data_IF_071154034280
#
_entry.id   IF_071154034280
#
_cell.length_a   1.000
_cell.length_b   1.000
_cell.length_c   1.000
_cell.angle_alpha   90.00
_cell.angle_beta   90.00
_cell.angle_gamma   90.00
#
_symmetry.space_group_name_H-M   'P 1'
#
loop_
_entity.id
_entity.type
_entity.pdbx_description
1 polymer ?
#
# COMPACT_ATOMS: atom_id res chain seq x y z
N UNK A 1 27.33 -15.66 15.64
CA UNK A 1 28.02 -14.98 14.50
C UNK A 1 28.61 -15.32 13.28
N UNK A 2 29.42 -16.30 13.65
CA UNK A 2 30.46 -16.55 12.40
C UNK A 2 29.46 -17.85 11.92
N UNK A 3 28.70 -18.62 12.22
CA UNK A 3 27.91 -19.31 10.94
C UNK A 3 26.82 -18.08 10.04
N UNK A 4 26.27 -16.79 10.66
CA UNK A 4 25.43 -16.31 9.29
C UNK A 4 26.93 -15.38 8.73
N UNK A 5 28.00 -15.39 8.44
CA UNK A 5 29.23 -14.83 7.55
C UNK A 5 29.34 -15.94 6.95
N UNK A 6 29.15 -17.11 6.82
CA UNK A 6 29.68 -18.28 5.88
C UNK A 6 28.33 -18.73 4.94
N UNK A 7 27.47 -18.25 5.47
CA UNK A 7 26.32 -18.48 4.85
C UNK A 7 26.11 -17.30 3.87
N UNK A 8 25.97 -16.01 4.56
CA UNK A 8 26.26 -15.09 3.34
C UNK A 8 27.33 -15.00 2.30
N UNK A 9 28.55 -15.55 2.15
CA UNK A 9 29.47 -16.02 1.31
C UNK A 9 29.23 -16.94 0.57
N UNK A 10 28.33 -18.03 0.70
CA UNK A 10 28.04 -18.97 -0.21
C UNK A 10 27.10 -18.58 -1.43
N UNK A 11 26.11 -17.80 -0.68
CA UNK A 11 25.01 -16.99 -1.28
C UNK A 11 25.57 -16.08 -2.21
N UNK A 12 26.57 -15.35 -2.48
CA UNK A 12 27.32 -13.94 -3.02
C UNK A 12 27.89 -14.82 -4.53
N UNK A 13 28.59 -16.42 -4.48
CA UNK A 13 29.22 -17.26 -5.53
C UNK A 13 28.46 -17.43 -6.77
N UNK A 14 27.20 -17.78 -6.36
CA UNK A 14 26.14 -18.00 -7.52
C UNK A 14 25.81 -17.57 -8.41
N UNK A 15 25.65 -15.68 -8.30
CA UNK A 15 24.95 -15.10 -9.49
C UNK A 15 25.92 -14.22 -10.60
N UNK A 16 27.01 -14.78 -10.98
CA UNK A 16 27.77 -14.28 -12.02
C UNK A 16 27.77 -14.82 -12.94
N UNK A 17 26.36 -14.96 -13.68
CA UNK A 17 26.24 -14.97 -15.00
C UNK A 17 25.28 -14.32 -15.61
N UNK A 18 25.06 -13.31 -16.28
CA UNK A 18 24.02 -13.05 -18.15
C UNK A 18 23.10 -12.08 -17.41
N UNK A 19 23.29 -11.17 -17.97
CA UNK A 19 22.49 -9.52 -18.37
C UNK A 19 21.66 -10.05 -19.16
N UNK A 20 20.21 -10.67 -19.00
CA UNK A 20 19.28 -10.62 -20.47
C UNK A 20 18.18 -9.42 -20.14
N UNK A 21 17.87 -8.58 -21.15
CA UNK A 21 16.92 -8.34 -20.89
C UNK A 21 15.25 -8.72 -20.55
N UNK A 22 14.54 -8.50 -19.32
CA UNK A 22 13.39 -9.10 -19.48
C UNK A 22 12.62 -8.61 -19.89
N UNK A 23 12.52 -9.35 -21.28
CA UNK A 23 10.94 -9.81 -22.37
C UNK A 23 9.50 -9.76 -21.48
N UNK A 24 8.79 -8.78 -21.43
CA UNK A 24 7.95 -9.23 -21.05
C UNK A 24 7.08 -10.20 -21.59
N UNK A 25 6.23 -11.55 -21.34
CA UNK A 25 5.54 -12.67 -22.30
C UNK A 25 4.53 -11.68 -22.85
N UNK A 26 4.10 -11.37 -24.00
CA UNK A 26 3.19 -10.71 -25.02
C UNK A 26 2.80 -12.32 -25.45
N UNK A 27 1.70 -12.44 -25.41
CA UNK A 27 1.14 -13.74 -25.94
C UNK A 27 -0.23 -13.17 -26.42
N UNK A 28 -0.10 -13.20 -28.42
CA UNK A 28 -1.56 -12.87 -28.87
C UNK A 28 -2.86 -13.98 -28.79
N UNK A 29 -4.08 -13.43 -28.69
CA UNK A 29 -4.76 -14.10 -27.95
C UNK A 29 -5.93 -14.86 -29.37
N UNK A 30 -5.38 -13.05 -30.36
CA UNK A 30 -6.47 -13.28 -31.61
C UNK A 30 -5.75 -11.99 -32.12
N UNK A 31 -6.30 -11.80 -33.49
CA UNK A 31 -6.03 -10.90 -34.16
C UNK A 31 -6.27 -9.47 -33.45
N UNK A 32 -5.64 -8.79 -33.42
CA UNK A 32 -5.34 -7.51 -32.49
C UNK A 32 -5.73 -7.80 -31.22
N UNK A 33 -5.66 -8.73 -30.67
CA UNK A 33 -5.92 -8.78 -28.38
C UNK A 33 -4.79 -9.59 -28.28
N UNK A 34 -3.84 -8.86 -27.16
CA UNK A 34 -2.69 -9.38 -26.56
C UNK A 34 -2.76 -9.23 -25.15
N UNK A 35 -2.58 -10.49 -24.46
CA UNK A 35 -2.11 -10.89 -22.85
C UNK A 35 -0.57 -10.74 -22.89
N UNK A 36 -0.35 -9.84 -21.98
CA UNK A 36 0.43 -9.55 -21.29
C UNK A 36 0.93 -9.91 -20.10
N UNK A 37 1.81 -10.95 -19.85
CA UNK A 37 1.72 -11.50 -18.55
C UNK A 37 3.24 -10.79 -17.51
N UNK A 38 2.79 -10.54 -16.35
CA UNK A 38 4.00 -9.94 -15.48
C UNK A 38 3.96 -10.04 -14.29
N UNK A 39 4.52 -9.88 -13.46
CA UNK A 39 4.66 -9.76 -11.85
C UNK A 39 5.96 -10.37 -11.44
N UNK A 40 6.03 -10.98 -10.59
CA UNK A 40 7.44 -11.47 -9.52
C UNK A 40 6.84 -12.52 -8.82
N UNK A 41 7.92 -13.19 -8.19
CA UNK A 41 7.99 -14.38 -7.64
C UNK A 41 9.02 -13.87 -6.23
N UNK A 42 8.54 -13.88 -4.74
CA UNK A 42 8.96 -13.14 -3.84
C UNK A 42 9.28 -14.30 -2.70
N UNK A 43 10.17 -13.83 -2.28
CA UNK A 43 10.48 -14.97 -0.76
C UNK A 43 11.53 -14.29 0.11
N UNK A 44 11.08 -14.08 1.34
CA UNK A 44 11.47 -13.77 2.53
C UNK A 44 11.56 -14.58 3.57
N UNK A 45 13.24 -14.33 4.04
CA UNK A 45 13.23 -14.78 5.63
C UNK A 45 13.64 -13.55 6.08
N UNK A 46 13.02 -13.98 7.53
CA UNK A 46 13.26 -12.89 8.35
C UNK A 46 13.26 -13.29 9.58
N UNK A 47 13.95 -12.24 10.64
CA UNK A 47 14.72 -12.45 12.18
C UNK A 47 13.45 -11.35 12.66
N UNK A 48 12.43 -11.54 13.54
CA UNK A 48 11.76 -10.87 14.26
C UNK A 48 12.54 -10.73 15.87
N UNK A 49 12.49 -9.18 16.54
CA UNK A 49 12.62 -8.64 17.44
C UNK A 49 11.90 -8.24 18.33
N UNK A 50 10.96 -8.63 19.30
CA UNK A 50 9.30 -7.92 19.33
C UNK A 50 8.35 -8.66 18.85
N UNK A 51 7.08 -7.69 19.36
CA UNK A 51 6.22 -8.54 18.42
C UNK A 51 5.32 -7.02 18.02
N UNK A 52 5.43 -7.39 16.48
CA UNK A 52 4.66 -6.56 15.91
C UNK A 52 3.12 -6.68 16.25
N UNK A 53 2.48 -5.42 15.55
CA UNK A 53 0.63 -5.91 15.96
C UNK A 53 0.22 -6.94 14.83
N UNK A 54 -1.04 -7.00 15.16
CA UNK A 54 -1.84 -8.09 13.65
C UNK A 54 -1.80 -7.89 12.58
N UNK A 55 -1.95 -6.62 12.12
CA UNK A 55 -2.18 -6.33 10.76
C UNK A 55 -0.18 -5.98 10.47
N UNK A 56 0.14 -6.51 9.66
CA UNK A 56 1.06 -6.07 8.99
C UNK A 56 2.52 -7.26 9.67
N UNK A 57 1.64 -8.34 10.35
CA UNK A 57 2.65 -9.42 10.69
C UNK A 57 3.69 -9.91 9.48
N UNK A 58 4.40 -10.83 9.84
CA UNK A 58 5.68 -11.48 9.23
C UNK A 58 6.68 -10.09 8.44
N UNK A 59 6.66 -10.37 6.80
CA UNK A 59 7.47 -9.64 6.52
C UNK A 59 6.87 -8.44 5.86
N UNK A 60 5.53 -7.86 6.19
CA UNK A 60 4.79 -6.66 6.44
C UNK A 60 4.51 -6.01 7.82
N UNK A 61 5.40 -6.14 8.01
CA UNK A 61 5.10 -5.55 9.78
C UNK A 61 5.38 -4.18 9.49
N UNK A 62 4.07 -3.21 11.07
CA UNK A 62 3.79 -2.03 10.49
C UNK A 62 4.45 -1.49 11.99
N UNK A 63 3.99 -1.73 12.61
CA UNK A 63 4.08 -1.21 14.25
C UNK A 63 4.66 -1.76 15.72
N UNK A 64 4.62 -1.83 16.59
CA UNK A 64 5.14 -2.31 17.43
C UNK A 64 4.04 -2.82 18.67
N UNK A 65 3.58 -3.87 18.97
CA UNK A 65 1.93 -4.69 19.74
C UNK A 65 2.43 -3.87 21.11
N UNK A 66 1.57 -3.30 21.06
CA UNK A 66 1.45 -2.62 22.51
C UNK A 66 1.05 -3.70 23.67
N UNK A 67 1.66 -5.08 24.07
CA UNK A 67 1.83 -5.55 25.18
C UNK A 67 3.26 -6.08 24.21
N UNK A 68 3.82 -6.56 25.14
CA UNK A 68 5.42 -7.38 24.85
C UNK A 68 5.41 -8.88 25.65
N UNK A 69 5.31 -10.47 25.11
CA UNK A 69 5.47 -11.44 25.74
C UNK A 69 6.53 -11.75 26.51
N UNK A 70 7.26 -10.67 26.80
CA UNK A 70 8.46 -10.60 27.64
C UNK A 70 9.62 -10.07 26.85
N UNK A 71 10.94 -9.95 27.58
CA UNK A 71 12.29 -9.30 27.11
C UNK A 71 12.99 -10.30 26.35
N UNK A 72 13.16 -9.88 25.22
CA UNK A 72 14.41 -10.85 23.77
C UNK A 72 13.35 -11.88 23.70
N UNK A 73 12.00 -12.05 23.15
CA UNK A 73 11.50 -12.78 22.56
C UNK A 73 11.65 -12.37 21.16
N UNK A 74 12.82 -13.33 20.45
CA UNK A 74 12.82 -13.07 18.59
C UNK A 74 12.33 -14.53 18.17
N UNK A 75 11.75 -14.33 16.99
CA UNK A 75 11.56 -15.28 16.15
C UNK A 75 12.09 -15.49 14.78
N UNK A 76 12.29 -16.60 14.27
CA UNK A 76 13.08 -16.21 13.17
C UNK A 76 11.98 -17.64 11.60
N UNK A 77 11.30 -16.87 10.58
CA UNK A 77 10.13 -16.89 9.74
C UNK A 77 10.51 -17.21 8.50
N UNK A 78 9.79 -17.10 7.42
CA UNK A 78 9.98 -17.39 6.16
C UNK A 78 8.75 -17.00 5.34
N UNK A 79 8.13 -16.27 4.55
CA UNK A 79 7.06 -15.50 3.64
C UNK A 79 7.45 -15.63 2.20
N UNK A 80 6.24 -15.96 1.25
CA UNK A 80 6.04 -16.23 0.15
C UNK A 80 4.67 -15.06 -0.50
N UNK A 81 3.98 -14.74 0.44
CA UNK A 81 2.78 -13.96 0.11
C UNK A 81 2.59 -12.53 -1.06
N UNK A 82 3.87 -12.11 -0.78
CA UNK A 82 4.60 -11.30 -1.84
C UNK A 82 3.94 -11.55 -2.74
N UNK A 83 4.48 -12.73 -3.59
CA UNK A 83 4.41 -13.21 -5.16
C UNK A 83 3.13 -12.55 -5.65
N UNK A 84 3.67 -12.10 -6.76
CA UNK A 84 2.31 -11.18 -7.59
C UNK A 84 2.46 -11.65 -9.01
N UNK A 85 1.19 -11.80 -9.25
CA UNK A 85 1.30 -11.63 -10.54
C UNK A 85 -0.31 -10.67 -11.85
N UNK A 86 0.07 -10.31 -12.87
CA UNK A 86 -0.71 -9.29 -13.68
C UNK A 86 -0.65 -10.28 -14.77
N UNK A 87 -2.07 -10.06 -15.38
CA UNK A 87 -2.47 -10.48 -16.88
C UNK A 87 -3.06 -8.83 -17.13
N UNK A 88 -2.40 -8.25 -18.25
CA UNK A 88 -3.04 -7.06 -18.79
C UNK A 88 -3.60 -7.50 -20.23
N UNK A 89 -4.64 -7.86 -20.90
CA UNK A 89 -5.74 -7.51 -22.07
C UNK A 89 -5.99 -6.67 -22.53
N UNK A 90 -5.15 -6.61 -23.81
CA UNK A 90 -4.98 -5.42 -24.76
C UNK A 90 -5.15 -5.91 -26.16
N UNK A 91 -6.38 -4.70 -26.65
CA UNK A 91 -7.05 -4.73 -27.51
C UNK A 91 -6.20 -3.52 -28.50
N UNK A 92 -6.10 -4.34 -29.71
CA UNK A 92 -4.51 -3.87 -30.73
C UNK A 92 -5.64 -2.11 -31.90
N UNK A 93 -7.07 -2.21 -31.39
CA UNK A 93 -7.63 -1.51 -32.24
C UNK A 93 -8.34 -0.88 -31.37
N UNK A 94 -9.88 0.24 -31.92
CA UNK A 94 -10.45 1.05 -30.76
C UNK A 94 -11.49 0.18 -30.93
N UNK A 95 -12.53 0.48 -29.96
CA UNK A 95 -13.41 -0.41 -30.35
C UNK A 95 -15.38 0.60 -30.12
N UNK A 96 -14.99 2.14 -29.90
CA UNK A 96 -15.72 3.28 -29.87
C UNK A 96 -15.04 4.36 -29.81
N UNK A 97 -15.02 4.63 -31.45
CA UNK A 97 -14.41 6.01 -32.34
C UNK A 97 -13.03 5.63 -31.70
N UNK A 98 -11.88 6.87 -31.16
CA UNK A 98 -10.66 6.63 -30.64
C UNK A 98 -10.30 5.96 -29.29
N UNK A 99 -11.50 5.19 -28.65
CA UNK A 99 -11.13 4.61 -27.26
C UNK A 99 -10.92 3.31 -27.38
N UNK A 100 -9.49 3.21 -26.50
CA UNK A 100 -8.94 1.57 -27.18
C UNK A 100 -9.14 0.74 -25.58
N UNK A 101 -9.96 -0.46 -25.29
CA UNK A 101 -10.13 -1.01 -24.03
C UNK A 101 -8.75 -1.61 -23.86
N UNK A 102 -8.75 -1.71 -22.52
CA UNK A 102 -7.72 -2.42 -22.09
C UNK A 102 -8.49 -3.61 -20.36
N UNK A 103 -8.08 -4.59 -20.47
CA UNK A 103 -8.35 -4.86 -18.70
C UNK A 103 -7.16 -5.69 -18.06
N UNK A 104 -7.24 -5.63 -16.84
CA UNK A 104 -6.28 -5.93 -16.00
C UNK A 104 -6.86 -6.38 -15.07
N UNK A 105 -6.18 -7.99 -14.67
CA UNK A 105 -6.32 -8.50 -13.31
C UNK A 105 -4.82 -8.45 -13.14
N UNK A 106 -4.68 -8.27 -11.17
CA UNK A 106 -3.72 -8.61 -10.34
C UNK A 106 -3.85 -9.17 -8.94
N UNK A 107 -3.14 -9.96 -8.61
CA UNK A 107 -3.26 -10.82 -7.24
C UNK A 107 -2.00 -11.26 -7.24
N UNK A 108 -1.94 -11.45 -5.29
CA UNK A 108 -0.83 -11.71 -4.82
C UNK A 108 -1.58 -12.77 -3.79
N UNK A 109 -0.86 -13.53 -3.06
CA UNK A 109 -1.01 -14.32 -1.82
C UNK A 109 -1.25 -14.20 -0.34
N UNK A 110 -2.26 -12.94 -0.52
CA UNK A 110 -2.65 -12.36 0.50
C UNK A 110 -3.81 -12.73 1.22
N UNK A 111 -4.24 -13.84 0.63
CA UNK A 111 -5.79 -14.51 0.88
C UNK A 111 -5.88 -14.95 1.94
N UNK A 112 -6.66 -15.70 2.77
CA UNK A 112 -7.30 -16.37 3.60
C UNK A 112 -6.05 -17.36 3.83
N UNK A 113 -5.30 -17.95 4.33
CA UNK A 113 -4.70 -19.57 5.20
C UNK A 113 -6.18 -20.36 5.46
N UNK A 114 -5.82 -21.36 4.77
CA UNK A 114 -6.52 -23.20 4.35
C UNK A 114 -6.11 -23.80 5.73
N UNK A 115 -5.26 -23.17 7.03
CA UNK A 115 -4.85 -24.89 7.62
C UNK A 115 -4.45 -23.59 9.14
N UNK A 116 -4.56 -24.61 10.18
CA UNK A 116 -3.99 -24.46 11.77
C UNK A 116 -2.85 -24.80 11.60
N UNK A 117 -2.27 -24.53 12.42
CA UNK A 117 -0.68 -25.26 12.59
C UNK A 117 -0.49 -25.99 12.77
N UNK A 118 0.09 -27.12 12.35
CA UNK A 118 1.51 -26.49 12.33
C UNK A 118 1.65 -26.02 10.75
N UNK A 119 0.62 -26.15 9.77
CA UNK A 119 1.08 -26.09 8.32
C UNK A 119 -0.03 -24.75 7.79
N UNK A 120 0.08 -24.02 8.53
CA UNK A 120 -0.95 -22.65 8.27
C UNK A 120 -0.97 -21.78 6.69
N UNK A 121 0.48 -21.49 7.00
CA UNK A 121 1.41 -20.06 6.64
C UNK A 121 1.73 -20.81 5.06
N UNK A 122 2.52 -22.19 4.77
CA UNK A 122 2.35 -22.59 4.01
C UNK A 122 1.61 -23.38 2.80
N UNK A 123 0.43 -22.66 2.94
CA UNK A 123 -0.81 -22.97 2.08
C UNK A 123 -1.18 -21.80 1.65
N UNK A 124 -0.39 -20.20 1.38
CA UNK A 124 -1.37 -19.09 0.83
C UNK A 124 -2.17 -18.94 -0.33
N UNK A 125 -3.37 -18.11 -0.02
CA UNK A 125 -4.74 -18.24 -0.87
C UNK A 125 -4.31 -16.88 -1.17
N UNK A 126 -4.64 -16.86 -3.25
CA UNK A 126 -4.85 -16.23 -3.47
C UNK A 126 -5.58 -14.96 -3.18
N UNK A 127 -5.75 -13.54 -3.74
CA UNK A 127 -6.24 -12.16 -3.21
C UNK A 127 -6.24 -11.14 -4.67
N UNK A 128 -7.58 -11.10 -5.08
CA UNK A 128 -7.84 -10.17 -5.79
C UNK A 128 -7.19 -8.79 -5.44
N UNK A 129 -6.36 -8.01 -6.14
CA UNK A 129 -5.72 -6.66 -6.16
C UNK A 129 -6.61 -5.73 -6.86
N UNK A 130 -6.39 -5.67 -8.36
CA UNK A 130 -6.50 -5.06 -9.01
C UNK A 130 -7.43 -5.79 -9.94
N UNK A 131 -8.62 -5.57 -10.39
CA UNK A 131 -10.05 -5.93 -11.16
C UNK A 131 -10.52 -4.92 -11.87
N UNK A 132 -9.48 -4.56 -13.23
CA UNK A 132 -10.05 -2.95 -13.71
C UNK A 132 -10.33 -3.34 -15.46
N UNK A 133 -10.98 -2.51 -16.58
CA UNK A 133 -11.16 -2.56 -17.25
C UNK A 133 -11.22 -0.73 -17.42
N UNK A 134 -10.07 -0.76 -18.77
CA UNK A 134 -10.24 0.49 -19.04
C UNK A 134 -10.62 1.18 -20.48
N UNK A 135 -10.99 2.32 -20.58
CA UNK A 135 -11.12 2.89 -22.05
C UNK A 135 -9.97 3.95 -22.14
N UNK A 136 -9.13 4.31 -23.28
CA UNK A 136 -8.57 5.13 -23.50
C UNK A 136 -8.49 5.77 -24.99
N UNK A 137 -8.62 6.87 -24.41
CA UNK A 137 -8.23 8.04 -26.24
C UNK A 137 -6.44 8.34 -26.33
N UNK A 138 -5.61 7.99 -25.21
CA UNK A 138 -4.48 8.50 -25.58
C UNK A 138 -4.47 9.57 -24.23
N UNK A 139 -5.51 10.26 -23.97
CA UNK A 139 -5.41 11.49 -23.53
C UNK A 139 -5.71 11.59 -22.14
N UNK A 140 -7.37 10.99 -22.26
CA UNK A 140 -8.59 10.44 -21.19
C UNK A 140 -8.28 9.50 -21.02
N UNK A 141 -7.89 8.64 -19.75
CA UNK A 141 -8.41 7.13 -19.45
C UNK A 141 -9.70 7.12 -18.54
N UNK A 142 -11.02 6.33 -18.86
CA UNK A 142 -11.79 6.16 -17.85
C UNK A 142 -11.56 4.72 -17.24
N UNK A 143 -11.55 4.82 -15.93
CA UNK A 143 -11.41 3.29 -15.31
C UNK A 143 -12.72 2.38 -14.90
N UNK A 144 -12.99 1.40 -14.70
CA UNK A 144 -14.16 0.73 -14.00
C UNK A 144 -13.42 -0.24 -13.68
N UNK A 145 -13.58 -0.83 -12.30
CA UNK A 145 -13.28 -2.02 -11.49
C UNK A 145 -12.59 -1.16 -10.27
N UNK A 146 -11.89 -2.65 -9.43
CA UNK A 146 -11.53 -1.84 -8.22
C UNK A 146 -9.73 -1.93 -8.05
N UNK A 147 -9.45 -0.58 -8.08
CA UNK A 147 -8.28 0.29 -8.00
C UNK A 147 -7.86 1.21 -6.86
N UNK A 148 -6.55 1.40 -6.55
CA UNK A 148 -6.18 2.15 -5.59
C UNK A 148 -6.85 3.80 -5.89
N UNK A 149 -6.98 4.18 -4.26
CA UNK A 149 -7.68 5.37 -4.35
C UNK A 149 -6.29 6.68 -4.55
N UNK A 150 -6.69 7.75 -5.25
CA UNK A 150 -6.04 8.82 -5.77
C UNK A 150 -5.19 8.95 -4.58
N UNK A 151 -5.31 8.99 -3.31
CA UNK A 151 -4.42 8.84 -1.92
C UNK A 151 -3.13 7.88 -1.74
N UNK A 152 -3.19 6.65 -2.62
CA UNK A 152 -2.40 5.86 -2.45
C UNK A 152 -1.61 6.30 -3.62
N UNK A 153 -0.64 6.95 -3.46
CA UNK A 153 0.01 7.97 -4.50
C UNK A 153 1.91 7.45 -4.54
N UNK A 154 2.43 7.67 -4.11
CA UNK A 154 3.82 7.56 -3.92
C UNK A 154 3.74 5.91 -2.74
N UNK A 155 5.05 5.30 -3.55
CA UNK A 155 5.36 3.93 -2.71
C UNK A 155 6.87 4.09 -2.20
N UNK A 156 7.17 3.69 -1.23
CA UNK A 156 8.35 3.22 -1.17
C UNK A 156 9.04 2.06 -1.27
N UNK A 157 10.27 2.13 -1.57
CA UNK A 157 10.89 1.28 -1.99
C UNK A 157 11.50 0.16 -1.06
N UNK A 158 10.71 -1.30 -1.22
CA UNK A 158 11.21 -2.40 -0.28
C UNK A 158 11.13 -3.66 -1.13
N UNK A 159 12.13 -4.12 -0.04
CA UNK A 159 12.15 -6.02 -1.13
C UNK A 159 11.12 -7.08 0.15
N UNK A 160 10.84 -6.10 1.14
CA UNK A 160 10.18 -7.33 1.94
C UNK A 160 8.52 -6.65 2.71
N UNK A 161 8.59 -5.07 2.51
CA UNK A 161 7.35 -4.46 2.38
C UNK A 161 7.24 -4.27 1.11
N UNK A 162 6.28 -5.16 0.49
CA UNK A 162 5.34 -5.08 -0.74
C UNK A 162 3.81 -4.86 -0.64
N UNK A 163 3.43 -5.70 0.02
CA UNK A 163 2.01 -5.83 -0.18
C UNK A 163 1.00 -5.23 0.85
N UNK A 164 1.76 -4.57 1.98
CA UNK A 164 1.49 -3.50 2.33
C UNK A 164 3.16 -2.95 2.85
N UNK A 165 3.01 -1.55 2.11
CA UNK A 165 4.37 -0.52 2.06
C UNK A 165 5.02 -0.40 3.50
N UNK A 166 5.82 0.15 3.54
CA UNK A 166 6.33 0.95 4.60
C UNK A 166 5.80 1.98 4.76
N UNK A 167 5.33 2.06 5.90
CA UNK A 167 4.47 3.10 6.88
C UNK A 167 2.77 2.89 6.08
N UNK A 168 2.79 2.04 5.80
CA UNK A 168 1.33 1.79 5.27
C UNK A 168 0.48 1.70 6.51
N UNK A 169 -0.39 2.56 6.75
CA UNK A 169 -1.59 3.13 7.65
C UNK A 169 -0.93 2.80 9.00
N UNK A 170 0.46 3.49 8.89
CA UNK A 170 1.19 3.27 10.37
C UNK A 170 1.67 4.23 10.39
N UNK A 171 2.83 4.94 9.24
CA UNK A 171 3.77 5.66 9.63
C UNK A 171 3.94 6.72 7.88
N UNK A 172 2.60 7.50 7.66
CA UNK A 172 2.57 8.32 6.63
C UNK A 172 1.95 7.79 5.28
N UNK A 173 1.76 6.85 4.99
CA UNK A 173 1.24 6.19 3.89
C UNK A 173 -0.03 5.71 4.21
N UNK A 174 -1.35 6.20 3.16
CA UNK A 174 -2.33 6.18 3.31
C UNK A 174 -3.32 5.77 1.75
N UNK A 175 -3.78 5.90 2.34
CA UNK A 175 -5.15 4.74 0.56
C UNK A 175 -5.14 3.27 0.57
N UNK A 176 -6.07 2.62 -0.27
CA UNK A 176 -6.76 1.56 -0.46
C UNK A 176 -7.40 1.55 -2.09
N UNK A 177 -7.59 0.35 -2.06
CA UNK A 177 -8.32 -0.06 -2.90
C UNK A 177 -9.77 -0.31 -3.15
N UNK A 178 -10.46 0.11 -3.96
CA UNK A 178 -11.96 0.38 -3.75
C UNK A 178 -12.77 0.36 -5.23
N UNK A 179 -13.56 -0.18 -5.71
CA UNK A 179 -14.60 -0.92 -6.58
C UNK A 179 -14.90 0.94 -6.92
N UNK A 180 -14.75 1.33 -8.27
CA UNK A 180 -15.38 2.47 -8.23
C UNK A 180 -14.76 3.38 -9.98
N UNK A 181 -15.11 4.27 -10.21
CA UNK A 181 -14.58 4.75 -11.54
C UNK A 181 -13.91 5.67 -11.83
N UNK A 182 -13.12 5.79 -12.14
CA UNK A 182 -11.72 6.89 -12.20
C UNK A 182 -11.16 7.35 -13.80
N UNK A 183 -10.81 8.75 -13.09
CA UNK A 183 -10.79 9.27 -15.02
C UNK A 183 -9.55 9.92 -14.78
N UNK A 184 -9.10 9.87 -15.62
CA UNK A 184 -7.21 10.00 -15.61
C UNK A 184 -7.52 11.24 -16.97
N UNK A 185 -6.95 12.41 -16.74
CA UNK A 185 -6.69 13.37 -17.55
C UNK A 185 -5.08 14.11 -18.37
N UNK A 186 -4.80 13.91 -18.98
CA UNK A 186 -3.12 14.52 -19.15
C UNK A 186 -3.54 15.60 -19.97
N UNK A 187 -3.23 16.49 -19.05
CA UNK A 187 -3.60 18.20 -19.47
C UNK A 187 -2.15 18.74 -20.42
N UNK A 188 -1.19 18.19 -20.36
CA UNK A 188 0.11 18.56 -21.02
C UNK A 188 0.02 17.98 -22.15
N UNK A 189 0.76 18.75 -23.81
CA UNK A 189 0.57 17.97 -24.72
C UNK A 189 1.55 17.23 -25.20
N UNK A 190 1.39 16.31 -25.44
CA UNK A 190 2.36 14.86 -25.80
C UNK A 190 3.67 15.53 -26.13
N UNK A 191 4.77 14.38 -25.32
CA UNK A 191 5.80 14.40 -25.44
C UNK A 191 6.78 15.71 -25.10
N UNK A 192 5.90 16.44 -24.60
CA UNK A 192 6.55 17.35 -23.24
C UNK A 192 7.41 16.72 -22.11
N UNK A 193 8.01 17.16 -21.93
CA UNK A 193 9.05 16.73 -20.36
C UNK A 193 8.37 17.31 -19.44
N UNK A 194 7.21 18.52 -19.68
CA UNK A 194 6.76 18.79 -17.92
C UNK A 194 5.27 17.75 -18.72
N UNK A 195 4.37 17.55 -17.53
CA UNK A 195 3.72 16.93 -17.29
C UNK A 195 2.38 17.21 -16.56
N UNK A 196 1.41 17.28 -16.54
CA UNK A 196 0.25 18.00 -15.87
C UNK A 196 -1.03 16.67 -15.89
N UNK A 197 -1.27 16.22 -14.76
CA UNK A 197 -2.55 15.17 -15.14
C UNK A 197 -3.49 15.29 -13.59
N UNK A 198 -5.00 15.32 -14.59
CA UNK A 198 -5.69 15.36 -13.24
C UNK A 198 -6.35 13.87 -13.51
N UNK A 199 -6.51 13.85 -12.16
CA UNK A 199 -7.52 12.29 -11.33
C UNK A 199 -8.64 12.42 -10.61
N UNK A 200 -9.36 12.03 -11.14
CA UNK A 200 -10.77 11.96 -10.42
C UNK A 200 -11.18 10.68 -10.29
N UNK A 201 -11.64 10.17 -8.90
CA UNK A 201 -12.16 8.69 -8.38
C UNK A 201 -13.55 9.26 -7.98
N UNK A 202 -14.58 7.91 -7.89
CA UNK A 202 -15.79 8.48 -7.76
C UNK A 202 -16.15 6.63 -7.18
N UNK A 203 -15.94 6.46 -6.12
CA UNK A 203 -15.83 4.90 -5.22
C UNK A 203 -16.49 4.94 -4.25
N UNK A 204 -16.65 2.80 -4.34
CA UNK A 204 -18.02 2.71 -3.49
C UNK A 204 -17.35 3.28 -2.01
N UNK A 205 -18.72 3.91 -1.10
CA UNK A 205 -18.51 3.89 -0.13
C UNK A 205 -17.99 3.25 0.88
N UNK A 206 -17.25 3.14 1.92
CA UNK A 206 -16.36 2.06 2.73
C UNK A 206 -16.70 2.01 4.21
N UNK A 207 -16.36 1.15 4.68
CA UNK A 207 -16.30 0.94 6.33
C UNK A 207 -16.40 0.14 7.00
N UNK A 208 -16.65 -0.35 8.35
CA UNK A 208 -16.85 -1.47 8.94
C UNK A 208 -18.18 -1.59 9.19
N UNK A 209 -18.75 -2.92 9.41
CA UNK A 209 -19.59 -3.38 9.18
C UNK A 209 -20.36 -2.64 10.76
N UNK A 210 -21.74 -2.04 10.69
CA UNK A 210 -22.53 -1.41 11.85
C UNK A 210 -23.84 -2.18 11.72
N UNK A 211 -23.95 -3.33 11.50
CA UNK A 211 -25.33 -3.96 12.10
C UNK A 211 -26.03 -4.78 11.07
N UNK A 212 -26.63 -5.52 10.96
CA UNK A 212 -27.47 -6.36 9.99
C UNK A 212 -28.60 -5.94 9.23
N UNK A 213 -28.40 -4.50 8.52
CA UNK A 213 -29.52 -3.91 7.41
C UNK A 213 -29.37 -4.85 6.16
N UNK A 214 -28.29 -5.54 5.67
CA UNK A 214 -27.81 -6.55 4.93
C UNK A 214 -27.52 -7.57 5.45
N UNK A 215 -28.42 -8.69 5.36
CA UNK A 215 -28.11 -10.58 5.78
C UNK A 215 -27.55 -10.97 4.55
N UNK A 216 -27.42 -10.72 3.33
CA UNK A 216 -26.30 -10.47 2.56
C UNK A 216 -24.78 -11.27 2.78
N UNK A 217 -24.48 -12.14 3.52
CA UNK A 217 -23.40 -12.49 3.21
C UNK A 217 -22.90 -12.99 1.99
N UNK A 218 -22.02 -12.65 1.75
CA UNK A 218 -20.39 -12.39 2.67
C UNK A 218 -20.39 -11.21 2.93
N UNK A 219 -20.88 -10.09 2.01
CA UNK A 219 -20.86 -8.64 2.17
C UNK A 219 -21.17 -7.82 3.09
N UNK A 220 -21.51 -7.46 4.23
CA UNK A 220 -22.32 -7.14 5.43
C UNK A 220 -21.91 -5.51 5.00
N UNK A 221 -23.17 -4.36 4.97
CA UNK A 221 -23.16 -3.36 4.73
C UNK A 221 -22.57 -2.14 5.76
N UNK A 222 -20.91 -1.84 5.38
CA UNK A 222 -20.03 -0.73 6.54
C UNK A 222 -21.14 0.64 6.45
N UNK A 223 -20.93 1.32 7.12
CA UNK A 223 -20.54 2.58 7.64
C UNK A 223 -20.99 3.59 6.41
N UNK A 224 -20.08 3.58 5.72
CA UNK A 224 -19.68 4.47 4.50
C UNK A 224 -20.40 4.03 3.31
N UNK A 225 -21.09 2.32 3.05
CA UNK A 225 -22.21 1.91 1.98
C UNK A 225 -23.67 2.45 2.52
N UNK A 226 -23.86 2.41 4.05
CA UNK A 226 -24.99 2.65 4.38
C UNK A 226 -25.27 4.03 4.33
N UNK A 227 -24.50 5.01 4.41
CA UNK A 227 -24.46 6.39 3.83
C UNK A 227 -25.45 6.68 2.57
N UNK A 228 -25.30 5.62 1.75
CA UNK A 228 -25.97 5.63 0.50
C UNK A 228 -25.16 6.66 -0.59
N UNK A 229 -23.83 7.54 -0.31
CA UNK A 229 -23.17 7.95 -0.79
C UNK A 229 -21.81 7.31 -1.29
N UNK A 230 -21.08 7.88 -2.40
CA UNK A 230 -19.59 7.56 -2.82
C UNK A 230 -18.90 8.01 -2.19
N UNK A 231 -17.40 7.60 -1.97
CA UNK A 231 -16.16 8.50 -1.82
C UNK A 231 -15.42 9.13 -2.96
N UNK A 232 -15.44 10.20 -2.31
CA UNK A 232 -14.57 11.30 -4.03
C UNK A 232 -13.19 11.86 -3.41
N UNK A 233 -12.36 11.15 -4.47
CA UNK A 233 -11.20 12.13 -4.61
C UNK A 233 -10.66 12.50 -5.88
N UNK A 234 -10.14 13.61 -5.88
CA UNK A 234 -9.27 14.16 -6.79
C UNK A 234 -7.81 14.44 -6.68
N UNK A 235 -6.82 14.19 -7.90
CA UNK A 235 -5.55 14.72 -7.68
C UNK A 235 -5.12 15.30 -8.76
N UNK A 236 -4.34 16.48 -8.72
CA UNK A 236 -3.38 17.14 -9.31
C UNK A 236 -2.08 16.74 -8.97
N UNK A 237 -1.60 16.26 -10.43
CA UNK A 237 -0.04 15.79 -10.81
C UNK A 237 0.69 17.14 -11.18
N UNK A 238 1.78 17.36 -11.29
CA UNK A 238 2.94 18.39 -12.26
C UNK A 238 4.27 17.50 -11.80
N UNK A 239 4.95 17.22 -13.15
CA UNK A 239 6.04 16.73 -12.84
C UNK A 239 6.86 17.18 -14.38
N UNK A 240 8.21 16.36 -13.76
CA UNK A 240 9.31 16.77 -15.38
C UNK A 240 10.15 15.24 -15.13
N UNK A 241 10.16 14.93 -16.56
CA UNK A 241 10.82 13.38 -17.10
C UNK A 241 12.15 14.04 -17.51
N UNK A 242 12.69 15.14 -17.41
CA UNK A 242 13.79 15.46 -17.98
C UNK A 242 14.78 14.06 -17.92
N UNK A 243 16.01 13.79 -18.38
CA UNK A 243 16.90 12.91 -17.89
C UNK A 243 17.74 13.16 -16.64
N UNK A 244 17.97 14.43 -16.65
CA UNK A 244 19.53 15.48 -15.94
C UNK A 244 18.13 15.62 -14.25
N UNK A 245 16.86 15.68 -14.57
CA UNK A 245 16.60 16.06 -13.26
C UNK A 245 15.22 15.58 -13.76
N UNK A 246 14.53 14.34 -12.86
CA UNK A 246 13.11 14.17 -13.14
C UNK A 246 12.65 14.43 -11.80
N UNK A 247 11.75 14.97 -11.53
CA UNK A 247 10.48 15.52 -10.55
C UNK A 247 9.16 15.65 -10.27
N UNK A 248 8.37 15.06 -9.21
CA UNK A 248 6.92 15.33 -9.37
C UNK A 248 6.50 16.04 -8.32
N UNK A 249 5.33 16.43 -8.28
CA UNK A 249 4.83 17.15 -6.83
C UNK A 249 3.37 17.02 -7.16
N UNK A 250 2.33 15.98 -6.04
CA UNK A 250 1.16 15.99 -6.05
C UNK A 250 -0.01 16.67 -4.93
N UNK A 251 -0.96 17.22 -5.29
CA UNK A 251 -2.10 17.59 -3.85
C UNK A 251 -3.63 16.46 -4.20
N UNK A 252 -3.99 16.08 -3.55
CA UNK A 252 -4.73 15.06 -3.46
C UNK A 252 -5.76 15.17 -2.22
N UNK A 253 -6.86 15.62 -2.67
CA UNK A 253 -8.36 15.99 -2.04
C UNK A 253 -9.39 14.45 -1.45
N UNK A 254 -9.55 14.59 -0.94
CA UNK A 254 -10.57 13.58 0.18
C UNK A 254 -11.55 13.85 0.46
N UNK A 255 -12.82 13.49 0.31
CA UNK A 255 -14.12 13.51 1.14
C UNK A 255 -14.99 12.21 0.91
N UNK A 256 -15.57 11.89 1.93
CA UNK A 256 -16.70 10.71 2.54
C UNK A 256 -17.57 10.77 3.21
N UNK A 257 -18.29 10.20 3.25
CA UNK A 257 -19.58 10.09 4.27
C UNK A 257 -20.22 8.72 5.13
N UNK A 258 -20.69 9.40 6.03
CA UNK A 258 -21.08 7.68 7.03
C UNK A 258 -21.98 7.93 7.61
N UNK A 259 -23.06 6.86 7.52
CA UNK A 259 -23.96 7.10 8.23
C UNK A 259 -23.27 5.72 9.64
N UNK A 260 -23.70 6.42 10.65
CA UNK A 260 -23.15 5.40 11.77
C UNK A 260 -23.81 4.67 12.69
N UNK A 261 -25.34 5.23 12.10
CA UNK A 261 -26.23 4.32 12.78
C UNK A 261 -26.34 2.73 12.15
N UNK A 262 -25.91 2.88 10.47
CA UNK A 262 -26.08 1.59 9.92
C UNK A 262 -27.10 1.13 9.46
N UNK A 263 -28.12 1.71 9.35
CA UNK A 263 -29.35 1.28 9.24
C UNK A 263 -30.22 1.90 8.23
N UNK A 264 -29.40 2.50 7.07
CA UNK A 264 -29.44 2.42 6.13
C UNK A 264 -30.80 3.94 5.89
N UNK A 265 -31.12 4.26 6.94
CA UNK A 265 -32.35 5.39 6.70
C UNK A 265 -32.30 6.43 7.08
N UNK A 266 -30.96 6.92 7.36
CA UNK A 266 -30.87 8.48 7.49
C UNK A 266 -29.80 9.42 7.26
N UNK A 267 -29.10 8.70 5.95
CA UNK A 267 -28.31 9.85 5.57
C UNK A 267 -26.49 9.65 6.20
N UNK A 268 -25.54 10.57 6.00
CA UNK A 268 -24.77 10.82 6.58
C UNK A 268 -24.85 11.47 7.70
N UNK A 269 -24.73 11.29 8.66
CA UNK A 269 -24.25 11.85 10.19
C UNK A 269 -22.96 12.40 10.40
N UNK A 270 -21.90 11.39 9.35
CA UNK A 270 -20.36 12.16 9.43
C UNK A 270 -19.83 12.34 8.15
N UNK A 271 -18.92 13.53 8.37
CA UNK A 271 -18.54 13.58 6.94
C UNK A 271 -16.83 13.58 7.53
N UNK A 272 -16.01 12.69 6.45
CA UNK A 272 -14.74 12.61 6.57
C UNK A 272 -13.87 12.92 5.32
N UNK A 273 -12.92 14.04 5.85
CA UNK A 273 -11.87 15.07 4.91
C UNK A 273 -10.86 14.23 4.82
N UNK A 274 -9.89 14.78 4.20
CA UNK A 274 -8.31 14.96 4.33
C UNK A 274 -7.86 15.27 2.88
N UNK A 275 -6.61 16.01 3.19
CA UNK A 275 -5.74 16.10 2.51
C UNK A 275 -4.40 15.59 2.38
N UNK A 276 -3.84 15.44 0.81
CA UNK A 276 -2.63 14.45 1.12
C UNK A 276 -1.74 15.59 -0.02
N UNK A 277 -0.15 15.81 0.53
CA UNK A 277 0.40 16.58 -0.36
C UNK A 277 2.31 15.46 -0.70
N UNK A 278 2.48 15.49 -1.44
CA UNK A 278 3.75 14.47 -2.22
C UNK A 278 4.25 15.05 -3.09
N UNK A 279 5.34 14.06 -3.24
CA UNK A 279 6.23 13.57 -4.31
C UNK A 279 7.58 13.23 -4.51
N UNK A 280 7.96 13.05 -6.21
CA UNK A 280 9.49 12.84 -5.98
C UNK A 280 10.85 13.54 -6.92
N UNK A 281 11.87 13.54 -6.36
CA UNK A 281 12.67 14.36 -6.82
C UNK A 281 14.24 12.83 -7.06
N UNK A 282 14.82 13.18 -8.41
CA UNK A 282 16.05 12.01 -8.57
C UNK A 282 16.73 12.56 -9.64
N UNK A 283 17.81 13.83 -8.91
CA UNK A 283 18.79 13.80 -9.47
C UNK A 283 20.14 13.02 -9.63
N UNK A 284 20.48 12.94 -11.00
CA UNK A 284 20.90 11.56 -10.79
C UNK A 284 20.89 10.42 -10.47
N UNK A 285 21.93 9.81 -9.47
CA UNK A 285 22.17 8.37 -8.75
C UNK A 285 20.98 8.31 -7.38
N UNK A 286 20.47 10.26 -7.10
CA UNK A 286 20.14 10.09 -5.90
C UNK A 286 18.39 9.99 -6.20
N UNK A 287 17.50 9.53 -5.52
CA UNK A 287 16.19 9.62 -5.47
C UNK A 287 15.82 10.34 -3.88
N UNK A 288 14.84 10.88 -4.01
CA UNK A 288 14.42 11.44 -3.06
C UNK A 288 12.80 11.31 -3.01
N UNK A 289 11.26 11.01 -2.16
CA UNK A 289 10.21 10.80 -2.16
C UNK A 289 9.80 10.80 -0.88
N UNK A 290 8.29 10.89 -0.97
CA UNK A 290 7.76 11.25 0.24
C UNK A 290 5.90 11.52 0.26
N UNK A 291 5.22 12.00 0.85
CA UNK A 291 4.13 12.61 1.44
C UNK A 291 3.66 13.11 3.19
N UNK A 292 3.28 14.09 2.69
CA UNK A 292 2.56 14.28 4.14
C UNK A 292 0.90 14.26 3.91
N UNK A 293 -0.12 13.77 5.06
CA UNK A 293 -1.32 14.33 4.80
C UNK A 293 -1.71 14.63 6.07
N UNK A 294 -3.12 14.87 6.27
CA UNK A 294 -3.95 15.50 7.28
C UNK A 294 -5.09 15.23 7.21
N UNK A 295 -5.90 15.02 7.88
CA UNK A 295 -7.46 14.90 7.59
C UNK A 295 -8.30 14.26 9.21
N UNK A 296 -9.10 14.25 8.43
CA UNK A 296 -10.56 13.70 10.21
C UNK A 296 -11.74 12.59 9.29
N UNK A 297 -11.25 11.40 10.00
CA UNK A 297 -12.03 10.26 10.22
C UNK A 297 -11.67 9.52 9.06
N UNK A 298 -9.90 9.36 8.50
CA UNK A 298 -9.59 8.59 7.60
C UNK A 298 -8.99 7.48 7.53
N UNK A 299 -9.73 6.63 8.54
CA UNK A 299 -9.56 5.22 9.04
C UNK A 299 -9.90 3.98 7.91
N UNK A 300 -10.87 4.66 6.90
CA UNK A 300 -10.98 3.80 5.98
C UNK A 300 -10.08 3.74 4.78
N UNK A 301 -9.69 5.28 4.29
CA UNK A 301 -8.13 5.06 3.48
C UNK A 301 -6.68 4.71 4.79
N UNK A 302 -6.62 3.59 5.27
CA UNK A 302 -5.79 3.37 6.23
C UNK A 302 -4.79 4.30 6.81
N UNK A 303 -5.48 5.40 7.22
CA UNK A 303 -5.01 6.86 7.96
C UNK A 303 -5.32 6.12 9.82
N UNK A 304 -4.02 5.70 10.35
CA UNK A 304 -4.29 5.51 12.23
C UNK A 304 -4.77 4.34 11.95
N UNK A 305 -4.51 3.46 11.16
CA UNK A 305 -4.63 1.57 11.08
C UNK A 305 -5.29 1.02 12.72
N UNK A 306 -6.07 0.73 12.77
CA UNK A 306 -6.46 -0.17 13.91
C UNK A 306 -7.58 0.17 14.76
N UNK A 307 -7.75 2.00 15.07
CA UNK A 307 -8.55 2.39 16.17
C UNK A 307 -9.56 2.27 15.39
N UNK A 308 -9.70 2.94 14.45
CA UNK A 308 -11.24 2.93 13.56
C UNK A 308 -11.73 1.38 13.01
N UNK A 309 -11.05 0.81 12.27
CA UNK A 309 -11.09 -0.46 11.70
C UNK A 309 -12.03 -1.32 12.85
N UNK A 310 -12.00 -1.42 13.85
CA UNK A 310 -12.65 -2.51 15.00
C UNK A 310 -13.60 -1.89 16.32
N UNK A 311 -13.90 -0.66 16.27
CA UNK A 311 -14.23 0.11 17.08
C UNK A 311 -16.13 0.65 16.76
N UNK A 312 -16.29 0.43 15.30
CA UNK A 312 -17.25 1.35 14.82
C UNK A 312 -18.60 0.32 15.15
N UNK A 313 -18.74 -0.86 16.44
CA UNK A 313 -20.08 -1.27 16.44
C UNK A 313 -20.57 -0.85 17.48
N UNK A 314 -20.23 0.37 18.16
CA UNK A 314 -20.88 1.25 19.14
C UNK A 314 -20.73 2.47 19.11
N UNK A 315 -21.21 3.28 20.32
CA UNK A 315 -21.74 4.64 20.08
C UNK A 315 -20.64 5.61 20.37
N UNK A 316 -19.22 5.17 20.54
CA UNK A 316 -17.97 5.07 20.62
C UNK A 316 -18.07 5.56 19.40
N UNK A 317 -17.55 4.57 18.09
CA UNK A 317 -17.61 4.92 17.02
C UNK A 317 -17.96 6.01 16.41
N UNK A 318 -18.94 6.74 16.28
CA UNK A 318 -19.27 7.91 15.80
C UNK A 318 -18.44 8.87 16.02
N UNK A 319 -17.47 8.91 17.28
CA UNK A 319 -16.54 9.62 17.70
C UNK A 319 -15.16 9.48 16.83
N UNK A 320 -14.86 8.17 17.15
CA UNK A 320 -14.07 7.77 16.56
C UNK A 320 -13.57 8.42 14.66
N UNK A 321 -14.87 8.45 13.85
CA UNK A 321 -14.53 8.66 12.43
C UNK A 321 -14.58 10.47 12.67
N UNK A 322 -14.59 11.03 13.66
CA UNK A 322 -14.25 12.12 13.75
C UNK A 322 -12.77 12.85 14.40
N UNK A 323 -11.83 11.15 14.55
CA UNK A 323 -10.74 11.85 14.67
C UNK A 323 -9.69 12.65 13.78
N UNK A 324 -9.20 14.03 14.27
CA UNK A 324 -8.15 14.49 12.94
C UNK A 324 -6.62 13.99 13.63
N UNK A 325 -5.96 13.89 12.42
CA UNK A 325 -4.35 13.52 12.29
C UNK A 325 -3.62 13.47 11.30
N UNK A 326 -2.52 13.14 11.26
CA UNK A 326 -1.49 13.61 9.74
C UNK A 326 -0.49 12.64 10.26
N UNK A 327 0.29 12.32 9.16
CA UNK A 327 1.55 11.69 8.75
C UNK A 327 2.15 11.50 7.68
N UNK A 328 3.37 11.38 8.11
CA UNK A 328 4.11 11.57 6.87
C UNK A 328 5.26 10.97 6.79
N UNK A 329 5.72 10.26 5.65
CA UNK A 329 7.23 9.87 5.37
C UNK A 329 8.09 10.26 4.25
N UNK A 330 9.54 10.44 4.30
CA UNK A 330 10.08 10.18 3.33
C UNK A 330 11.11 9.09 3.07
N UNK A 331 11.77 8.59 1.78
CA UNK A 331 12.97 8.02 1.67
C UNK A 331 13.54 8.41 0.68
N UNK A 332 14.82 8.13 0.86
CA UNK A 332 16.01 8.82 0.14
C UNK A 332 16.85 7.30 -0.28
N UNK A 333 17.45 7.20 -1.66
CA UNK A 333 18.09 6.02 -2.32
C UNK A 333 18.93 6.86 -3.25
N UNK A 334 20.06 5.73 -3.17
CA UNK A 334 21.44 6.37 -3.56
C UNK A 334 21.44 5.23 -4.32
N UNK A 335 21.47 4.95 -5.73
CA UNK A 335 22.56 3.69 -6.79
C UNK A 335 23.63 4.11 -6.84
N UNK A 336 24.63 3.31 -6.49
CA UNK A 336 26.15 3.24 -6.02
C UNK A 336 26.93 3.03 -7.80
N UNK A 337 25.98 2.30 -8.23
CA UNK A 337 25.90 1.26 -9.57
C UNK A 337 24.95 1.01 -9.92
N UNK A 338 24.33 0.44 -11.15
CA UNK A 338 22.78 -0.15 -11.67
C UNK A 338 22.77 -1.45 -11.19
N UNK A 339 23.34 -1.98 -10.27
CA UNK A 339 23.07 -3.12 -9.56
C UNK A 339 23.37 -2.47 -8.09
N UNK A 340 23.84 -2.24 -7.28
CA UNK A 340 23.54 -1.34 -6.01
C UNK A 340 23.08 -0.47 -5.66
N UNK A 341 22.09 -0.44 -4.74
CA UNK A 341 21.43 0.63 -4.38
C UNK A 341 21.23 0.66 -2.67
N UNK A 342 21.16 1.70 -2.19
CA UNK A 342 20.70 1.66 -0.64
C UNK A 342 19.71 2.46 -0.76
N UNK A 343 18.26 2.39 0.57
CA UNK A 343 17.88 3.03 0.74
C UNK A 343 17.64 3.42 2.18
N UNK A 344 16.77 4.65 2.89
CA UNK A 344 16.45 4.92 4.18
C UNK A 344 15.32 5.11 4.05
N UNK A 345 14.54 4.97 4.78
CA UNK A 345 13.17 5.14 4.97
C UNK A 345 12.72 5.82 6.18
N UNK A 346 11.95 6.96 7.04
CA UNK A 346 11.37 6.93 7.79
C UNK A 346 10.01 7.74 7.53
N UNK A 347 9.40 7.04 8.65
CA UNK A 347 7.98 7.82 8.53
C UNK A 347 7.29 7.89 10.00
N UNK A 348 6.35 8.33 10.22
CA UNK A 348 5.51 8.73 11.34
C UNK A 348 3.70 8.83 10.71
N UNK A 349 3.15 8.72 12.19
CA UNK A 349 1.40 8.72 12.56
C UNK A 349 1.63 9.09 13.72
N UNK A 350 0.72 10.12 13.81
CA UNK A 350 -0.24 10.82 14.73
C UNK A 350 -1.55 11.16 15.01
N UNK A 351 -2.20 10.43 15.14
CA UNK A 351 -3.79 10.99 15.33
C UNK A 351 -4.26 11.65 16.20
N UNK A 352 -4.90 12.31 16.97
CA UNK A 352 -5.48 13.19 17.83
C UNK A 352 -5.52 12.83 19.39
N UNK A 353 -4.69 12.45 20.25
CA UNK A 353 -4.08 11.61 21.42
C UNK A 353 -5.17 11.87 22.06
N UNK A 354 -5.28 12.76 22.44
CA UNK A 354 -6.97 13.63 23.57
C UNK A 354 -7.77 13.49 23.27
N UNK A 355 -8.59 13.62 21.71
CA UNK A 355 -9.92 13.32 21.46
C UNK A 355 -9.94 11.00 21.39
N UNK A 356 -8.93 11.28 21.01
CA UNK A 356 -8.67 9.16 20.96
C UNK A 356 -9.17 8.85 21.81
N UNK A 357 -7.84 9.36 23.32
CA UNK A 357 -8.36 8.41 23.97
C UNK A 357 -9.77 8.84 25.16
N UNK A 358 -9.97 9.75 25.02
CA UNK A 358 -11.05 10.54 25.42
C UNK A 358 -12.46 9.91 25.02
N UNK A 359 -12.39 9.86 23.78
CA UNK A 359 -13.51 9.13 23.18
C UNK A 359 -13.77 7.61 22.94
N UNK A 360 -12.90 6.40 23.27
CA UNK A 360 -12.46 5.20 22.76
C UNK A 360 -12.31 4.60 24.05
N UNK A 361 -12.24 4.81 25.07
CA UNK A 361 -11.82 4.97 26.57
C UNK A 361 -11.15 3.33 26.14
N UNK A 362 -10.01 3.57 25.38
CA UNK A 362 -9.03 2.23 25.19
C UNK A 362 -8.47 1.82 25.91
N UNK A 363 -8.32 0.57 26.04
CA UNK A 363 -7.02 -0.19 26.87
C UNK A 363 -5.96 0.17 26.20
N UNK A 364 -5.64 0.09 25.17
CA UNK A 364 -4.53 -0.02 24.04
C UNK A 364 -5.01 1.09 22.90
N UNK A 365 -4.75 2.21 23.06
CA UNK A 365 -4.96 3.27 21.84
C UNK A 365 -3.09 3.66 21.62
N UNK A 366 -3.09 3.43 20.58
CA UNK A 366 -1.60 4.27 19.54
C UNK A 366 -1.78 5.21 19.64
N UNK A 367 -1.46 6.24 20.00
CA UNK A 367 -0.86 7.50 19.82
C UNK A 367 0.12 7.76 18.57
N UNK A 368 1.22 7.67 18.72
CA UNK A 368 2.28 7.94 17.79
C UNK A 368 2.64 6.56 17.43
N UNK A 369 3.01 6.57 16.04
CA UNK A 369 4.11 5.57 15.41
C UNK A 369 5.29 6.40 14.71
N UNK A 370 6.52 5.67 15.05
CA UNK A 370 7.45 6.07 13.80
C UNK A 370 8.24 4.76 13.27
N UNK A 371 8.21 4.43 12.23
CA UNK A 371 8.68 3.77 11.39
C UNK A 371 10.13 3.97 10.76
N UNK A 372 11.24 3.34 10.65
CA UNK A 372 12.45 3.48 9.96
C UNK A 372 12.97 2.31 9.49
N UNK A 373 13.23 2.64 8.27
CA UNK A 373 13.92 1.07 7.05
C UNK A 373 14.78 1.53 6.89
N UNK A 374 16.16 0.85 6.30
CA UNK A 374 17.13 0.59 5.90
C UNK A 374 17.59 -0.92 5.15
N UNK A 375 17.40 -0.80 3.30
CA UNK A 375 17.46 -1.61 2.63
C UNK A 375 18.99 -1.52 1.96
N UNK A 376 20.07 -2.37 2.25
CA UNK A 376 20.35 -2.81 0.77
C UNK A 376 20.30 -3.51 -0.29
N UNK A 377 20.43 -2.79 -1.46
CA UNK A 377 19.57 -4.06 -2.55
C UNK A 377 20.81 -4.20 -3.63
N UNK A 378 21.10 -5.60 -4.22
CA UNK A 378 21.46 -5.90 -5.38
C UNK A 378 21.09 -6.55 -6.10
N UNK A 379 20.89 -5.78 -7.77
CA UNK A 379 19.93 -6.59 -9.13
C UNK A 379 20.77 -7.26 -9.88
N UNK A 380 20.23 -8.44 -10.65
CA UNK A 380 20.88 -8.93 -11.58
C UNK A 380 20.07 -9.35 -12.11
N UNK A 381 19.73 -8.86 -13.66
CA UNK A 381 18.66 -8.94 -14.41
C UNK A 381 17.04 -8.73 -14.02
N UNK A 382 16.48 -10.20 -13.95
CA UNK A 382 15.55 -10.44 -13.18
C UNK A 382 15.59 -10.67 -11.83
N UNK A 383 16.76 -10.95 -11.17
CA UNK A 383 16.58 -11.14 -10.01
C UNK A 383 17.17 -9.41 -8.89
N UNK A 384 16.55 -9.45 -7.97
CA UNK A 384 16.51 -8.93 -7.22
C UNK A 384 16.78 -9.33 -5.33
N UNK A 385 17.94 -9.21 -4.39
CA UNK A 385 18.27 -9.47 -3.40
C UNK A 385 18.49 -8.29 -2.23
N UNK A 386 18.19 -8.32 -1.31
CA UNK A 386 17.68 -7.18 -0.29
C UNK A 386 17.63 -7.86 1.41
N UNK A 387 18.91 -6.93 1.72
CA UNK A 387 18.99 -7.07 3.03
C UNK A 387 18.45 -6.00 3.40
N UNK A 388 17.53 -6.28 4.63
CA UNK A 388 16.60 -4.99 5.39
C UNK A 388 16.50 -4.79 6.90
N UNK A 389 16.51 -4.23 7.84
CA UNK A 389 16.52 -3.71 8.57
C UNK A 389 15.26 -2.47 9.02
N UNK A 390 13.82 -3.04 9.87
CA UNK A 390 13.17 -2.30 10.45
C UNK A 390 12.59 -2.05 11.27
N UNK A 391 13.17 -1.11 12.02
CA UNK A 391 12.02 -0.69 13.55
C UNK A 391 10.87 0.07 13.58
N UNK A 392 9.96 -0.57 14.34
CA UNK A 392 9.04 0.43 14.56
C UNK A 392 9.10 0.80 16.29
N UNK A 393 8.61 2.04 16.44
CA UNK A 393 8.35 2.54 17.79
C UNK A 393 7.04 3.05 18.33
N UNK A 394 6.35 2.22 18.72
CA UNK A 394 4.87 2.88 18.96
C UNK A 394 4.12 3.23 20.64
N UNK A 395 3.88 4.71 20.53
CA UNK A 395 3.84 4.99 21.95
C UNK A 395 2.17 4.49 21.94
N UNK A 396 1.95 3.86 22.59
CA UNK A 396 0.53 3.97 23.27
C UNK A 396 0.07 4.77 24.77
N UNK A 397 -0.62 4.21 24.61
CA UNK A 397 -1.63 5.01 26.20
C UNK A 397 -1.27 4.44 27.18
N UNK A 398 -0.59 3.13 27.97
CA UNK A 398 0.26 2.42 28.34
C UNK A 398 1.83 2.51 28.48
N UNK A 399 2.10 3.07 27.65
CA UNK A 399 3.63 3.18 27.48
C UNK A 399 4.04 3.32 26.21
N UNK A 400 5.41 3.16 25.55
CA UNK A 400 6.36 2.89 24.95
C UNK A 400 6.58 1.14 24.40
N UNK A 401 6.07 1.05 23.23
CA UNK A 401 6.75 0.04 22.14
C UNK A 401 7.86 -0.01 21.81
N UNK A 402 9.00 -1.11 21.23
CA UNK A 402 9.56 -0.92 19.66
C UNK A 402 9.67 -2.76 19.97
N UNK A 403 9.68 -2.78 17.77
CA UNK A 403 10.05 -4.05 17.58
C UNK A 403 10.73 -3.89 16.26
N UNK A 404 11.73 -5.01 16.41
CA UNK A 404 13.16 -4.96 14.94
C UNK A 404 12.78 -5.96 14.50
N UNK A 405 12.95 -5.70 12.79
CA UNK A 405 12.66 -6.79 11.67
C UNK A 405 14.17 -6.87 10.99
N UNK A 406 14.77 -8.17 10.90
CA UNK A 406 16.05 -8.38 9.98
C UNK A 406 15.58 -8.98 8.88
N UNK A 407 15.09 -8.88 7.92
CA UNK A 407 14.86 -9.22 6.40
C UNK A 407 16.29 -9.68 5.59
N UNK A 408 16.01 -10.86 5.09
CA UNK A 408 16.59 -10.99 3.80
C UNK A 408 15.90 -11.54 2.32
N UNK A 409 15.57 -10.67 1.65
CA UNK A 409 13.82 -10.64 0.92
C UNK A 409 14.54 -11.20 -0.94
N UNK A 410 14.46 -11.94 -1.68
CA UNK A 410 14.91 -12.14 -2.89
C UNK A 410 13.30 -12.06 -4.24
N UNK A 411 13.78 -11.39 -4.62
CA UNK A 411 12.55 -11.01 -5.83
C UNK A 411 12.93 -11.79 -7.44
N UNK A 412 12.44 -12.03 -7.89
CA UNK A 412 12.48 -12.43 -9.35
C UNK A 412 11.25 -12.47 -10.03
N UNK A 413 11.68 -11.56 -11.21
CA UNK A 413 10.69 -10.44 -11.92
C UNK A 413 10.30 -11.57 -13.19
N UNK A 414 9.02 -11.52 -13.63
CA UNK A 414 8.71 -12.66 -14.41
C UNK A 414 8.46 -11.99 -15.63
#
# INVERSE_FOLDING_TARGET
>A
MASFARLAIAVVLIVACAAAAAAQQVVKLSEGTTLTISGFISATMYNDRGVFGRFGEGQNAEWAAGTQPGPNQGFTDGDIRNTRFRLEFAAGAPVMGKWTPKGVIEADFFGAFNGGPPFGDEQPQLRGRLLYADLTDGRSTFRFGQYWSPLFAEIPVSLTHIAFPLGFGSAGMIGWRFPGIFFYRDLSAPGKAMTTQLQLAVMKGSGIAVGAVDNAAPDPIGNGEASGLPQLEARLNVGNRSRNLAWSVYVVGHIDWKDTTGNGVGGSNITSNGVEVGGSVAPGHLTVHGNFYTGKGLGQQFAHITPNLNALASATAAAQAKIHGLGAWAQVGYDFTPRWSIWVFYGLDNPDNAKYVADVGAVLARQLNHDGDFLVRYRAGRYAIGLEFFRAVTRWNTGITSADQYALSMLYTL
#
